data_IF_284415426025
#
_entry.id   IF_284415426025
#
_cell.length_a   1.000
_cell.length_b   1.000
_cell.length_c   1.000
_cell.angle_alpha   90.00
_cell.angle_beta   90.00
_cell.angle_gamma   90.00
#
_symmetry.space_group_name_H-M   'P 1'
#
loop_
_entity.id
_entity.type
_entity.pdbx_description
1 polymer ?
#
# COMPACT_ATOMS: atom_id res chain seq x y z
N UNK A 1 25.68 -68.03 -16.72
CA UNK A 1 25.49 -66.70 -15.79
C UNK A 1 25.40 -65.43 -17.34
N UNK A 2 24.03 -65.40 -17.03
CA UNK A 2 23.86 -63.84 -18.35
C UNK A 2 23.04 -63.43 -17.43
N UNK A 3 23.38 -61.70 -17.29
CA UNK A 3 22.28 -60.30 -16.98
C UNK A 3 22.10 -59.77 -17.52
N UNK A 4 20.59 -59.81 -17.56
CA UNK A 4 19.96 -59.01 -18.28
C UNK A 4 19.70 -57.44 -17.43
N UNK A 5 20.10 -56.37 -18.41
CA UNK A 5 20.49 -54.96 -18.24
C UNK A 5 18.71 -54.59 -18.36
N UNK A 6 18.18 -54.61 -17.40
CA UNK A 6 16.83 -53.27 -17.58
C UNK A 6 17.11 -51.96 -17.40
N UNK A 7 16.96 -51.43 -18.40
CA UNK A 7 16.85 -50.20 -18.96
C UNK A 7 15.57 -49.14 -17.99
N UNK A 8 15.66 -48.81 -17.06
CA UNK A 8 14.19 -47.90 -16.75
C UNK A 8 14.61 -46.49 -17.36
N UNK A 9 13.82 -46.49 -18.26
CA UNK A 9 12.77 -44.74 -18.65
C UNK A 9 12.07 -44.44 -17.37
N UNK A 10 13.21 -43.08 -16.73
CA UNK A 10 12.77 -42.12 -16.74
C UNK A 10 11.82 -41.13 -17.22
N UNK A 11 10.51 -41.25 -16.87
CA UNK A 11 9.79 -40.29 -17.47
C UNK A 11 10.08 -38.99 -16.84
N UNK A 12 9.93 -37.52 -17.59
CA UNK A 12 10.05 -36.31 -17.66
C UNK A 12 8.79 -35.91 -16.90
N UNK A 13 9.54 -35.50 -15.32
CA UNK A 13 8.65 -35.00 -14.79
C UNK A 13 7.92 -33.89 -15.22
N UNK A 14 6.75 -33.37 -15.00
CA UNK A 14 6.39 -31.84 -15.62
C UNK A 14 6.72 -31.05 -14.47
N UNK A 15 7.81 -30.22 -15.04
CA UNK A 15 8.05 -29.04 -14.38
C UNK A 15 7.13 -27.94 -14.59
N UNK A 16 6.33 -27.26 -13.51
CA UNK A 16 5.34 -26.44 -13.38
C UNK A 16 5.59 -25.13 -14.34
N UNK A 17 4.32 -24.93 -15.51
CA UNK A 17 5.13 -24.09 -16.24
C UNK A 17 5.60 -22.44 -15.42
N UNK A 18 6.64 -22.41 -15.44
CA UNK A 18 7.54 -20.97 -14.89
C UNK A 18 6.49 -19.53 -15.68
N UNK A 19 5.88 -19.07 -15.03
CA UNK A 19 4.40 -18.23 -15.30
C UNK A 19 5.61 -17.21 -15.65
N UNK A 20 6.03 -16.55 -16.88
CA UNK A 20 6.91 -15.47 -17.12
C UNK A 20 6.02 -13.71 -16.80
N UNK A 21 6.56 -13.59 -15.47
CA UNK A 21 6.05 -12.20 -14.81
C UNK A 21 6.58 -10.85 -15.95
N UNK A 22 5.43 -10.54 -15.86
CA UNK A 22 4.87 -9.12 -17.20
C UNK A 22 5.17 -7.79 -16.62
N UNK A 23 6.34 -7.42 -16.82
CA UNK A 23 5.79 -5.80 -16.30
C UNK A 23 5.18 -5.15 -17.15
N UNK A 24 4.52 -4.28 -16.05
CA UNK A 24 3.35 -3.54 -16.89
C UNK A 24 3.55 -1.86 -16.57
N UNK A 25 4.35 -1.54 -15.27
CA UNK A 25 4.50 0.03 -14.96
C UNK A 25 5.44 -0.29 -13.90
N UNK A 26 6.34 0.83 -13.78
CA UNK A 26 7.45 0.90 -12.77
C UNK A 26 7.02 2.60 -12.01
N UNK A 27 6.88 2.83 -10.95
CA UNK A 27 6.23 3.88 -9.95
C UNK A 27 7.40 4.22 -9.33
N UNK A 28 8.25 5.64 -9.11
CA UNK A 28 8.63 6.49 -8.40
C UNK A 28 7.90 7.19 -7.65
N UNK A 29 7.40 6.93 -5.90
CA UNK A 29 6.76 7.80 -5.37
C UNK A 29 7.12 8.71 -3.91
N UNK A 30 6.84 9.21 -3.54
CA UNK A 30 6.64 9.77 -2.18
C UNK A 30 5.25 9.65 -1.22
N UNK A 31 5.35 9.12 0.22
CA UNK A 31 4.22 8.38 0.61
C UNK A 31 4.41 8.73 1.93
N UNK A 32 2.78 9.03 2.48
CA UNK A 32 2.23 9.02 4.22
C UNK A 32 1.78 7.92 4.40
N UNK A 33 1.94 7.31 5.00
CA UNK A 33 1.20 5.74 5.55
C UNK A 33 0.67 6.10 7.12
N UNK A 34 -0.41 6.16 7.17
CA UNK A 34 -1.17 6.21 8.32
C UNK A 34 -1.79 5.29 8.77
N UNK A 35 -1.82 4.77 9.62
CA UNK A 35 -2.11 2.86 9.90
C UNK A 35 -3.25 2.76 11.61
N UNK A 36 -4.06 2.68 11.43
CA UNK A 36 -5.18 2.24 12.05
C UNK A 36 -5.72 1.02 12.35
N UNK A 37 -5.94 0.70 13.57
CA UNK A 37 -7.18 -0.08 14.28
C UNK A 37 -8.96 0.09 13.98
N UNK A 38 -9.32 -0.15 12.94
CA UNK A 38 -10.75 0.40 12.95
C UNK A 38 -11.52 -1.08 13.46
N UNK A 39 -12.52 -0.55 13.88
CA UNK A 39 -13.89 -1.46 14.21
C UNK A 39 -13.40 -2.75 12.88
N UNK A 40 -13.51 -4.09 13.43
CA UNK A 40 -13.45 -5.14 12.42
C UNK A 40 -14.77 -5.36 11.75
N UNK A 41 -15.62 -5.23 12.35
CA UNK A 41 -17.18 -5.10 12.07
C UNK A 41 -17.41 -4.59 10.82
N UNK A 42 -17.06 -2.91 10.46
CA UNK A 42 -17.70 -2.73 10.11
C UNK A 42 -15.88 -2.65 8.77
N UNK A 43 -14.90 -3.09 9.10
CA UNK A 43 -14.41 -3.45 7.72
C UNK A 43 -13.96 -4.92 7.18
N UNK A 44 -15.11 -5.97 7.51
CA UNK A 44 -15.25 -6.78 7.10
C UNK A 44 -16.08 -7.33 5.86
N UNK A 45 -17.24 -5.69 5.45
CA UNK A 45 -17.61 -5.77 4.24
C UNK A 45 -17.25 -5.32 3.14
N UNK A 46 -15.73 -4.43 3.23
CA UNK A 46 -14.67 -4.60 2.34
C UNK A 46 -13.95 -5.47 1.98
N UNK A 47 -13.49 -6.46 2.56
CA UNK A 47 -12.80 -8.03 2.47
C UNK A 47 -13.69 -8.85 1.99
N UNK A 48 -13.60 -9.13 0.59
CA UNK A 48 -14.15 -10.54 0.58
C UNK A 48 -13.77 -11.69 0.41
N UNK A 49 -14.62 -12.69 0.38
CA UNK A 49 -13.95 -14.20 0.50
C UNK A 49 -12.82 -14.70 -0.26
N UNK A 50 -12.32 -15.08 -0.68
CA UNK A 50 -11.83 -15.88 0.42
C UNK A 50 -10.81 -15.55 1.63
N UNK A 51 -10.80 -14.03 1.41
CA UNK A 51 -9.87 -13.35 2.28
C UNK A 51 -10.87 -12.40 3.63
N UNK A 52 -10.01 -12.65 4.40
CA UNK A 52 -10.34 -12.39 6.21
C UNK A 52 -9.34 -11.41 6.25
N UNK A 53 -9.62 -10.51 7.53
CA UNK A 53 -8.94 -9.66 7.99
C UNK A 53 -7.92 -10.14 9.01
N UNK A 54 -6.40 -9.68 8.36
CA UNK A 54 -5.92 -10.39 9.39
C UNK A 54 -4.37 -8.94 9.76
N UNK A 55 -4.87 -8.75 11.20
CA UNK A 55 -3.95 -7.46 11.55
C UNK A 55 -2.80 -7.47 11.49
N UNK A 56 -1.90 -6.67 11.24
CA UNK A 56 -0.44 -7.00 10.73
C UNK A 56 0.34 -7.30 12.35
N UNK A 57 0.74 -8.68 12.24
CA UNK A 57 1.41 -9.43 13.43
C UNK A 57 3.39 -8.67 13.84
N UNK A 58 3.47 -7.72 13.01
CA UNK A 58 4.70 -7.90 13.49
C UNK A 58 4.76 -6.22 12.73
N UNK A 59 6.32 -5.42 13.05
CA UNK A 59 6.39 -4.51 12.89
C UNK A 59 5.74 -2.77 13.46
N UNK A 60 6.28 -1.55 12.69
CA UNK A 60 6.04 -0.31 13.75
C UNK A 60 4.27 -0.33 13.55
N UNK A 61 4.04 -1.06 12.31
CA UNK A 61 2.23 -1.28 11.96
C UNK A 61 1.66 -2.33 12.71
N UNK A 62 2.24 -3.32 13.75
CA UNK A 62 1.55 -4.12 14.35
C UNK A 62 0.40 -4.06 15.05
N UNK A 63 -0.45 -5.09 14.91
CA UNK A 63 -1.93 -4.51 15.45
C UNK A 63 -2.67 -3.37 14.48
N UNK A 64 -2.22 -3.24 13.31
CA UNK A 64 -3.19 -2.19 12.74
C UNK A 64 -4.05 -3.09 11.67
N UNK A 65 -5.16 -2.78 11.18
CA UNK A 65 -5.92 -3.77 10.42
C UNK A 65 -6.24 -2.86 9.06
N UNK A 66 -6.16 -1.65 9.30
CA UNK A 66 -6.19 -1.05 8.09
C UNK A 66 -4.60 0.53 7.74
N UNK A 67 -4.16 0.66 6.81
CA UNK A 67 -3.34 1.74 5.98
C UNK A 67 -4.52 2.40 5.24
N UNK A 68 -4.13 3.58 5.43
CA UNK A 68 -4.12 4.69 4.67
C UNK A 68 -2.98 4.96 4.03
N UNK A 69 -2.98 4.78 2.62
CA UNK A 69 -1.58 5.50 1.96
C UNK A 69 -1.47 6.67 1.29
N UNK A 70 -1.48 8.12 1.55
CA UNK A 70 -1.14 8.94 0.82
C UNK A 70 -0.28 8.93 0.46
N UNK A 71 0.21 8.84 -1.52
CA UNK A 71 0.97 8.83 -2.31
C UNK A 71 0.85 10.08 -3.44
N UNK A 72 2.22 10.74 -3.88
CA UNK A 72 1.99 10.82 -4.55
C UNK A 72 3.08 10.23 -5.56
N UNK A 73 2.76 9.48 -7.16
CA UNK A 73 3.28 9.65 -7.82
C UNK A 73 3.78 10.69 -8.32
N UNK A 74 5.64 10.77 -8.50
CA UNK A 74 6.32 11.52 -9.22
C UNK A 74 6.32 11.09 -10.53
N UNK A 75 6.67 9.74 -10.80
CA UNK A 75 6.90 9.40 -12.14
C UNK A 75 6.21 8.42 -12.28
N UNK A 76 5.16 8.04 -13.75
CA UNK A 76 4.93 6.45 -13.73
C UNK A 76 5.57 6.11 -15.26
N UNK A 77 6.11 4.84 -15.38
CA UNK A 77 6.75 4.32 -16.99
C UNK A 77 5.92 3.33 -16.94
N UNK A 78 5.78 3.03 -18.47
CA UNK A 78 5.01 1.88 -18.77
C UNK A 78 5.93 0.89 -18.80
N UNK A 79 5.82 -0.08 -19.63
CA UNK A 79 6.62 -1.20 -19.29
C UNK A 79 7.97 -0.97 -20.37
N UNK A 80 7.65 -0.10 -21.71
CA UNK A 80 8.76 0.42 -22.72
C UNK A 80 9.15 1.44 -21.68
N UNK A 81 9.65 2.03 -20.64
CA UNK A 81 10.56 3.09 -19.93
C UNK A 81 9.33 4.15 -20.00
N UNK A 82 8.78 4.68 -21.10
CA UNK A 82 7.94 5.94 -21.29
C UNK A 82 7.16 6.26 -20.12
N UNK A 83 6.85 8.05 -19.64
CA UNK A 83 6.05 8.49 -19.18
C UNK A 83 4.42 8.07 -19.57
N UNK A 84 3.99 7.59 -18.28
CA UNK A 84 2.16 6.94 -18.70
C UNK A 84 1.48 8.39 -18.84
N UNK A 85 0.17 8.38 -19.13
CA UNK A 85 -0.39 9.55 -19.67
C UNK A 85 -0.83 9.72 -17.77
N UNK A 86 -0.90 10.85 -17.00
CA UNK A 86 -0.99 11.37 -15.58
C UNK A 86 0.04 10.95 -15.28
N UNK A 87 1.32 10.35 -15.52
CA UNK A 87 2.44 10.23 -14.93
C UNK A 87 2.98 10.71 -13.75
N UNK A 88 2.31 11.82 -13.51
CA UNK A 88 2.34 12.45 -11.97
C UNK A 88 1.29 12.91 -11.49
N UNK A 89 0.49 12.15 -10.31
CA UNK A 89 -0.81 12.49 -9.49
C UNK A 89 -0.77 12.34 -8.26
N UNK A 90 -1.89 12.69 -7.46
CA UNK A 90 -1.94 12.00 -6.58
C UNK A 90 -3.39 10.97 -6.08
N UNK A 91 -2.99 10.05 -4.64
CA UNK A 91 -3.51 9.51 -4.37
C UNK A 91 -3.75 8.68 -2.94
N UNK A 92 -5.26 8.58 -2.61
CA UNK A 92 -5.22 8.38 -1.48
C UNK A 92 -5.91 6.98 -1.34
N UNK A 93 -5.26 5.84 -1.16
CA UNK A 93 -5.60 4.33 -1.32
C UNK A 93 -5.91 3.60 0.32
N UNK A 94 -6.83 3.04 0.29
CA UNK A 94 -6.79 2.16 1.99
C UNK A 94 -6.85 0.67 1.38
N UNK A 95 -6.09 0.35 2.32
CA UNK A 95 -5.55 -1.35 2.40
C UNK A 95 -5.38 -2.00 3.41
N UNK A 96 -5.81 -3.57 3.39
CA UNK A 96 -6.48 -4.22 4.59
C UNK A 96 -5.14 -5.28 4.45
N UNK A 97 -4.72 -5.58 5.67
CA UNK A 97 -3.66 -6.81 5.80
C UNK A 97 -4.58 -7.78 6.00
N UNK A 98 -4.38 -9.02 5.16
CA UNK A 98 -5.81 -9.51 5.19
C UNK A 98 -5.25 -11.32 5.06
N UNK A 99 -4.96 -12.67 5.58
CA UNK A 99 -4.80 -13.69 5.31
C UNK A 99 -6.05 -14.61 4.09
N UNK A 100 -5.73 -15.56 3.39
CA UNK A 100 -7.04 -16.16 2.72
C UNK A 100 -7.14 -17.25 3.38
N UNK A 101 -8.31 -17.48 3.36
CA UNK A 101 -8.63 -18.99 4.21
C UNK A 101 -8.71 -20.23 3.73
N UNK A 102 -8.30 -20.23 2.50
CA UNK A 102 -8.12 -21.54 1.78
C UNK A 102 -6.81 -21.79 1.22
N UNK A 103 -5.94 -21.02 0.91
CA UNK A 103 -4.16 -20.95 0.67
C UNK A 103 -3.32 -20.53 2.16
N UNK A 104 -3.99 -20.20 3.13
CA UNK A 104 -3.18 -19.43 4.23
C UNK A 104 -2.29 -18.41 4.07
N UNK A 105 -2.24 -17.95 2.48
CA UNK A 105 -1.63 -16.67 2.14
C UNK A 105 -1.95 -15.49 2.68
N UNK A 106 -1.01 -14.88 3.05
CA UNK A 106 -1.10 -13.57 3.97
C UNK A 106 -0.71 -11.81 2.96
N UNK A 107 -1.77 -11.33 2.82
CA UNK A 107 -1.04 -10.38 1.73
C UNK A 107 -2.46 -9.01 1.98
N UNK A 108 -1.42 -7.47 1.29
CA UNK A 108 -2.61 -6.59 1.10
C UNK A 108 -3.10 -6.50 0.31
N UNK A 109 -4.59 -6.59 0.82
CA UNK A 109 -6.14 -6.01 0.04
C UNK A 109 -6.64 -4.82 -0.32
N UNK A 110 -6.18 -4.35 -1.57
CA UNK A 110 -6.46 -2.94 -1.92
C UNK A 110 -7.92 -2.64 -1.58
N UNK A 111 -8.74 -2.14 -0.68
CA UNK A 111 -10.23 -2.19 -0.49
C UNK A 111 -11.27 -0.67 -1.68
N UNK A 112 -10.24 0.08 -1.07
CA UNK A 112 -11.01 1.63 -1.91
C UNK A 112 -9.18 2.51 -2.52
N UNK A 113 -9.50 3.15 -3.88
CA UNK A 113 -8.51 4.30 -4.21
C UNK A 113 -9.50 5.24 -4.49
N UNK A 114 -9.14 6.60 -4.17
CA UNK A 114 -9.28 7.88 -4.59
C UNK A 114 -8.07 8.61 -5.35
N UNK A 115 -8.55 9.03 -6.79
CA UNK A 115 -7.32 9.57 -7.27
C UNK A 115 -7.77 10.39 -7.73
N UNK A 116 -6.73 11.27 -8.67
CA UNK A 116 -6.55 12.69 -9.21
C UNK A 116 -6.31 12.28 -10.77
N UNK A 117 -5.96 10.99 -10.86
CA UNK A 117 -5.88 10.79 -12.52
C UNK A 117 -6.98 10.49 -13.06
N UNK A 118 -7.03 10.70 -13.87
CA UNK A 118 -9.61 10.21 -14.39
C UNK A 118 -8.74 9.09 -15.40
N UNK A 119 -7.75 8.80 -15.88
CA UNK A 119 -7.51 7.28 -16.62
C UNK A 119 -7.31 6.18 -15.05
N UNK A 120 -6.55 6.85 -14.85
CA UNK A 120 -6.64 5.62 -13.21
C UNK A 120 -8.11 4.83 -12.42
N UNK A 121 -8.96 5.53 -13.19
CA UNK A 121 -10.13 5.17 -12.54
C UNK A 121 -11.20 4.34 -13.70
N UNK A 122 -11.23 2.76 -13.61
CA UNK A 122 -11.57 2.51 -11.70
C UNK A 122 -10.23 1.77 -11.73
N UNK A 123 -9.13 2.24 -12.03
CA UNK A 123 -7.34 1.27 -12.32
C UNK A 123 -8.01 -0.06 -12.11
N UNK A 124 -6.54 -0.99 -11.96
CA UNK A 124 -6.37 -1.86 -11.90
C UNK A 124 -7.05 -3.68 -11.16
N UNK A 125 -7.89 -2.08 -9.94
CA UNK A 125 -8.41 -3.29 -8.42
C UNK A 125 -9.86 -2.50 -8.50
N UNK A 126 -10.19 -2.35 -9.94
CA UNK A 126 -11.69 -1.80 -9.85
C UNK A 126 -12.43 -1.51 -8.83
N UNK A 127 -11.78 -0.79 -8.14
CA UNK A 127 -12.08 -0.16 -6.90
C UNK A 127 -11.87 1.65 -7.19
N UNK A 128 -11.30 2.27 -7.65
CA UNK A 128 -10.96 3.71 -7.87
C UNK A 128 -11.67 4.41 -8.41
N UNK A 129 -11.76 5.75 -7.24
CA UNK A 129 -12.67 6.51 -7.79
C UNK A 129 -12.28 8.06 -7.71
N UNK A 130 -12.83 8.63 -9.02
CA UNK A 130 -12.41 10.07 -9.49
C UNK A 130 -12.46 10.82 -7.98
N UNK A 131 -11.29 11.46 -7.34
CA UNK A 131 -11.12 12.56 -6.32
C UNK A 131 -10.14 13.57 -6.72
N UNK A 132 -9.85 15.00 -5.77
CA UNK A 132 -9.13 15.94 -6.20
C UNK A 132 -8.10 15.54 -4.91
N UNK A 133 -7.11 15.90 -4.93
CA UNK A 133 -6.03 15.32 -4.36
C UNK A 133 -5.06 16.11 -3.92
N UNK A 134 -4.81 17.20 -3.07
CA UNK A 134 -3.72 18.39 -2.76
C UNK A 134 -2.91 17.48 -1.94
N UNK A 135 -1.75 18.10 -1.50
CA UNK A 135 -0.74 18.00 -0.74
C UNK A 135 0.24 19.44 -0.91
N UNK A 136 0.73 19.60 0.16
CA UNK A 136 1.35 20.54 0.68
C UNK A 136 2.49 19.87 1.60
N UNK A 137 3.93 19.55 1.30
CA UNK A 137 4.82 19.40 2.32
C UNK A 137 5.79 20.85 2.51
N UNK A 138 6.33 20.58 3.75
CA UNK A 138 8.11 21.50 4.29
C UNK A 138 8.79 20.71 4.61
N UNK A 139 9.87 20.53 4.52
CA UNK A 139 11.11 20.00 5.14
C UNK A 139 12.07 21.00 4.91
N UNK A 140 12.14 21.08 6.37
CA UNK A 140 13.51 21.94 6.82
C UNK A 140 14.78 21.21 7.34
N UNK A 141 15.92 21.98 7.23
CA UNK A 141 17.40 20.88 7.98
C UNK A 141 18.21 21.79 7.78
N UNK A 142 19.37 21.86 8.76
CA UNK A 142 20.59 22.22 8.27
C UNK A 142 22.00 21.30 8.79
N UNK A 143 22.93 21.37 7.51
CA UNK A 143 23.97 20.36 7.68
C UNK A 143 23.73 18.96 7.40
N UNK A 144 23.26 18.55 8.65
CA UNK A 144 23.84 16.47 8.26
C UNK A 144 22.45 16.38 9.33
N UNK A 145 21.43 17.60 10.22
CA UNK A 145 20.20 17.23 10.54
C UNK A 145 19.19 16.90 10.22
N UNK A 146 18.38 15.89 10.32
CA UNK A 146 17.33 15.51 9.08
C UNK A 146 16.21 16.59 8.93
N UNK A 147 15.85 17.83 10.26
CA UNK A 147 15.24 18.31 10.15
C UNK A 147 13.87 18.07 11.10
N UNK A 148 13.23 19.15 10.17
CA UNK A 148 11.36 19.24 10.59
C UNK A 148 11.17 18.98 9.32
N UNK A 149 9.49 18.14 9.37
CA UNK A 149 8.73 17.93 8.54
C UNK A 149 7.15 18.37 8.37
N UNK A 150 6.79 19.00 7.70
CA UNK A 150 5.26 19.24 7.65
C UNK A 150 4.50 18.74 6.37
N UNK A 151 3.52 17.86 6.53
CA UNK A 151 2.23 17.29 5.36
C UNK A 151 1.20 17.74 5.90
N UNK A 152 0.48 18.19 4.48
CA UNK A 152 -1.19 18.72 4.71
C UNK A 152 -1.70 17.98 3.44
N UNK A 153 -2.32 17.19 3.37
CA UNK A 153 -3.10 16.18 2.44
C UNK A 153 -4.40 16.78 2.66
N UNK A 154 -4.82 16.53 1.58
CA UNK A 154 -6.58 16.98 1.17
C UNK A 154 -7.39 16.44 0.19
N UNK A 155 -8.09 15.76 0.27
CA UNK A 155 -8.79 14.55 -0.53
C UNK A 155 -10.11 15.15 -0.88
N UNK A 156 -10.82 15.81 -2.32
CA UNK A 156 -12.17 15.60 -1.91
C UNK A 156 -13.06 14.82 -3.26
N UNK A 157 -13.88 13.91 -3.00
CA UNK A 157 -15.01 12.90 -3.75
C UNK A 157 -16.15 14.04 -3.79
N UNK A 158 -17.05 13.29 -4.43
CA UNK A 158 -18.44 13.86 -4.51
C UNK A 158 -18.79 13.26 -2.86
N UNK A 159 -18.34 12.17 -2.50
CA UNK A 159 -19.28 11.69 -1.06
C UNK A 159 -18.83 12.40 0.42
N UNK A 160 -17.27 12.87 0.07
CA UNK A 160 -17.01 14.05 1.15
C UNK A 160 -15.39 14.13 0.68
N UNK A 161 -14.94 14.40 2.05
CA UNK A 161 -13.43 14.40 2.27
C UNK A 161 -12.63 13.99 3.54
N UNK A 162 -11.15 13.98 2.94
CA UNK A 162 -10.31 13.18 3.62
C UNK A 162 -9.24 14.59 4.23
N UNK A 163 -8.77 14.64 5.27
CA UNK A 163 -8.01 15.95 5.83
C UNK A 163 -6.57 14.76 6.50
N UNK A 164 -5.51 15.06 6.27
CA UNK A 164 -4.76 14.68 6.87
C UNK A 164 -3.66 15.94 7.06
N UNK A 165 -3.46 16.94 8.66
CA UNK A 165 -2.33 17.16 8.78
C UNK A 165 -1.52 16.82 9.89
N UNK A 166 -0.20 16.98 9.49
CA UNK A 166 1.17 16.52 10.19
C UNK A 166 2.23 17.26 10.26
N UNK A 167 2.87 17.80 11.52
CA UNK A 167 4.12 17.93 11.64
C UNK A 167 4.95 17.08 12.02
N UNK A 168 6.22 17.01 12.17
CA UNK A 168 6.96 15.92 12.71
C UNK A 168 8.74 16.46 12.64
N UNK A 169 9.54 15.66 13.55
CA UNK A 169 10.75 15.67 13.64
C UNK A 169 10.97 14.53 12.80
N UNK A 170 12.36 14.76 11.78
CA UNK A 170 12.34 13.51 10.67
C UNK A 170 13.54 12.81 11.42
N UNK A 171 13.65 11.52 10.96
CA UNK A 171 14.57 11.01 11.12
C UNK A 171 15.93 10.13 10.06
N UNK A 172 16.58 9.59 10.28
CA UNK A 172 17.78 8.95 8.82
C UNK A 172 16.46 7.52 8.67
N UNK A 173 15.72 7.93 6.97
CA UNK A 173 15.16 6.33 6.45
C UNK A 173 15.58 4.97 6.40
N UNK A 174 14.89 4.29 7.01
CA UNK A 174 15.67 3.13 7.35
C UNK A 174 15.61 2.20 5.43
N UNK A 175 16.41 1.62 4.78
CA UNK A 175 15.87 1.33 3.26
C UNK A 175 15.51 0.04 3.83
N UNK A 176 14.43 -0.72 2.74
CA UNK A 176 14.25 -1.68 2.81
C UNK A 176 13.63 -1.75 1.41
N UNK A 177 13.50 -3.40 0.85
CA UNK A 177 13.69 -3.87 -0.20
C UNK A 177 12.31 -5.07 0.11
N UNK A 178 11.09 -5.36 -0.64
CA UNK A 178 10.23 -6.54 -0.71
C UNK A 178 9.35 -6.62 -1.86
N UNK A 179 9.24 -8.22 -2.10
CA UNK A 179 8.12 -8.44 -2.92
C UNK A 179 7.03 -8.74 -1.96
N UNK A 180 5.51 -8.49 -2.94
CA UNK A 180 4.31 -9.04 -2.50
C UNK A 180 3.48 -8.98 -3.27
N UNK A 181 1.94 -9.93 -3.22
CA UNK A 181 1.63 -10.01 -3.84
C UNK A 181 0.20 -8.64 -3.53
N UNK A 182 -0.49 -7.65 -4.34
CA UNK A 182 -1.66 -6.79 -3.72
C UNK A 182 -2.64 -7.16 -4.76
N UNK A 183 -3.83 -7.40 -3.66
CA UNK A 183 -4.76 -8.21 -4.28
C UNK A 183 -6.26 -7.10 -4.02
N UNK A 184 -6.92 -7.35 -5.15
CA UNK A 184 -8.20 -6.60 -5.19
C UNK A 184 -9.22 -6.73 -4.16
N UNK A 185 -9.84 -5.60 -3.54
CA UNK A 185 -10.66 -5.98 -2.43
C UNK A 185 -12.33 -6.12 -3.49
N UNK A 186 -12.19 -6.57 -4.81
CA UNK A 186 -13.58 -6.59 -5.88
C UNK A 186 -13.35 -7.76 -6.51
N UNK A 187 -12.25 -7.99 -7.12
CA UNK A 187 -11.50 -9.04 -8.07
C UNK A 187 -10.90 -9.93 -7.27
N UNK A 188 -11.15 -10.97 -5.73
CA UNK A 188 -10.25 -11.12 -4.79
C UNK A 188 -9.28 -12.50 -5.66
N UNK A 189 -9.66 -12.85 -6.47
CA UNK A 189 -8.35 -13.57 -7.31
C UNK A 189 -7.73 -13.30 -7.98
N UNK A 190 -7.55 -11.62 -8.49
CA UNK A 190 -6.88 -10.27 -9.30
C UNK A 190 -5.78 -10.08 -8.06
N UNK A 191 -4.40 -10.29 -8.55
CA UNK A 191 -3.72 -9.54 -8.02
C UNK A 191 -2.22 -8.94 -8.68
N UNK A 192 -1.58 -7.71 -8.44
CA UNK A 192 -0.26 -7.44 -8.94
C UNK A 192 1.02 -7.59 -7.60
N UNK A 193 1.94 -8.59 -8.40
CA UNK A 193 3.61 -8.33 -8.07
C UNK A 193 4.06 -6.80 -7.60
N UNK A 194 4.43 -6.88 -6.50
CA UNK A 194 4.99 -5.29 -6.88
C UNK A 194 6.22 -6.19 -6.01
N UNK A 195 7.50 -5.52 -6.66
CA UNK A 195 8.88 -5.62 -6.16
C UNK A 195 9.32 -3.85 -5.79
N UNK A 196 9.48 -4.10 -4.63
CA UNK A 196 9.73 -2.54 -3.64
C UNK A 196 11.09 -2.61 -3.16
N UNK A 197 11.69 -0.49 -3.34
CA UNK A 197 12.58 -0.34 -3.13
C UNK A 197 12.63 1.08 -2.26
N UNK A 198 12.53 1.33 -0.97
CA UNK A 198 11.97 2.34 0.04
C UNK A 198 13.09 2.73 0.99
N UNK A 199 12.68 3.98 1.13
CA UNK A 199 13.34 4.52 2.61
C UNK A 199 12.10 4.06 3.25
N UNK A 200 11.90 4.33 4.77
CA UNK A 200 10.84 4.39 5.70
C UNK A 200 11.72 5.20 6.90
N UNK A 201 10.78 6.23 7.12
CA UNK A 201 10.89 6.75 8.39
C UNK A 201 9.97 6.54 9.07
N UNK A 202 9.98 5.99 10.07
CA UNK A 202 8.51 5.82 11.22
C UNK A 202 9.13 6.58 12.47
N UNK A 203 7.76 7.71 11.89
CA UNK A 203 7.59 8.99 13.29
C UNK A 203 6.73 8.81 13.96
N UNK A 204 5.96 7.68 14.01
CA UNK A 204 5.29 6.86 15.20
C UNK A 204 4.90 5.36 15.08
N UNK A 205 5.02 5.39 16.07
CA UNK A 205 4.54 3.68 16.28
C UNK A 205 4.44 3.34 17.75
N UNK A 206 3.00 3.10 18.12
CA UNK A 206 2.39 2.65 19.58
C UNK A 206 3.38 1.55 19.88
N UNK A 207 3.24 0.27 19.10
CA UNK A 207 4.17 -1.10 19.51
C UNK A 207 5.53 -0.86 19.51
N UNK A 208 6.14 -0.03 18.91
CA UNK A 208 7.44 0.54 19.04
C UNK A 208 8.14 1.58 20.14
N UNK A 209 7.35 2.25 20.90
CA UNK A 209 7.16 3.22 21.72
C UNK A 209 7.92 4.34 20.84
N UNK A 210 7.77 4.92 19.47
CA UNK A 210 8.15 5.70 18.39
C UNK A 210 7.47 6.92 19.10
N UNK A 211 7.74 7.88 19.06
CA UNK A 211 7.37 9.18 18.87
C UNK A 211 7.62 10.61 18.53
N UNK A 212 7.79 11.05 17.19
CA UNK A 212 8.09 12.01 16.69
C UNK A 212 7.36 13.06 16.36
N UNK A 213 5.86 13.05 16.19
CA UNK A 213 5.11 13.72 16.19
C UNK A 213 4.58 15.04 16.43
N UNK A 214 4.54 15.91 16.55
CA UNK A 214 4.40 17.28 16.83
C UNK A 214 3.07 17.45 17.03
N UNK A 215 2.89 17.79 15.54
CA UNK A 215 1.11 18.03 15.95
C UNK A 215 0.30 16.55 14.58
N UNK A 216 -0.83 16.28 14.61
CA UNK A 216 -1.23 15.48 14.21
C UNK A 216 -2.65 15.75 14.44
N UNK A 217 -3.29 15.30 12.97
CA UNK A 217 -4.95 15.74 12.87
C UNK A 217 -5.31 14.57 11.87
N UNK A 218 -6.48 13.93 11.63
CA UNK A 218 -7.42 13.55 10.94
C UNK A 218 -9.00 13.52 10.84
N UNK A 219 -9.41 13.78 9.33
CA UNK A 219 -10.70 13.60 8.89
C UNK A 219 -11.04 13.05 8.44
N UNK A 220 -12.13 12.47 8.21
CA UNK A 220 -13.08 11.89 7.51
C UNK A 220 -14.86 12.72 7.32
N UNK A 221 -14.90 12.89 6.15
CA UNK A 221 -16.36 12.99 6.06
C UNK A 221 -17.20 12.41 4.51
N UNK A 222 -15.99 11.35 4.26
CA UNK A 222 -16.37 10.72 3.06
C UNK A 222 -17.91 9.54 3.40
N UNK A 223 -18.76 9.67 3.07
CA UNK A 223 -19.96 8.91 3.56
C UNK A 223 -19.68 7.40 3.07
N UNK A 224 -19.14 6.75 2.64
CA UNK A 224 -18.88 5.08 2.21
C UNK A 224 -17.79 4.93 3.62
N UNK A 225 -17.34 6.05 3.81
CA UNK A 225 -16.30 5.29 5.01
C UNK A 225 -16.76 5.72 6.31
N UNK A 226 -17.65 6.00 6.78
CA UNK A 226 -18.52 6.58 7.94
C UNK A 226 -18.35 5.57 8.60
N UNK A 227 -18.41 4.42 9.02
CA UNK A 227 -18.33 3.18 9.47
C UNK A 227 -17.02 2.76 9.90
N UNK A 228 -15.96 2.61 9.09
CA UNK A 228 -14.39 2.69 9.36
C UNK A 228 -13.96 4.01 10.06
N UNK A 229 -14.25 5.14 9.78
CA UNK A 229 -13.85 6.08 10.57
C UNK A 229 -15.04 6.99 11.82
N UNK A 230 -15.25 6.82 12.45
CA UNK A 230 -16.75 6.70 13.63
C UNK A 230 -16.96 7.26 14.29
N UNK A 231 -14.99 7.98 14.69
CA UNK A 231 -14.43 8.37 15.79
C UNK A 231 -13.69 7.24 17.16
N UNK A 232 -14.28 5.98 16.88
CA UNK A 232 -13.63 4.90 17.34
C UNK A 232 -12.07 4.46 16.88
N UNK A 233 -11.52 4.98 15.48
CA UNK A 233 -10.67 4.21 15.27
C UNK A 233 -9.29 4.84 15.70
N UNK A 234 -8.28 3.82 16.02
CA UNK A 234 -6.92 4.45 16.97
C UNK A 234 -5.81 4.17 16.02
N UNK A 235 -5.30 5.43 15.98
CA UNK A 235 -3.74 5.50 15.42
C UNK A 235 -2.83 4.61 15.65
N UNK A 236 -2.35 3.71 15.28
CA UNK A 236 -1.43 2.93 15.56
C UNK A 236 0.16 3.54 14.86
N UNK A 237 0.50 3.58 13.83
CA UNK A 237 1.42 4.44 13.23
C UNK A 237 1.45 5.18 12.09
N UNK A 238 2.40 5.93 12.13
CA UNK A 238 3.02 6.85 10.80
C UNK A 238 4.10 6.54 10.54
N UNK A 239 4.80 6.59 9.36
CA UNK A 239 5.28 6.07 8.33
C UNK A 239 5.92 7.03 7.00
N UNK A 240 6.61 8.07 7.26
CA UNK A 240 6.57 8.94 5.90
C UNK A 240 7.77 8.12 5.08
N UNK A 241 7.77 8.01 4.02
CA UNK A 241 8.00 7.23 2.75
C UNK A 241 8.87 8.05 2.12
N UNK A 242 10.05 8.89 1.75
CA UNK A 242 10.87 9.96 0.97
C UNK A 242 10.68 9.67 -0.18
N UNK A 243 11.34 8.12 -0.52
CA UNK A 243 10.98 7.48 -1.88
C UNK A 243 10.85 6.27 -1.73
N UNK A 244 10.18 6.04 -3.12
CA UNK A 244 9.59 4.30 -2.63
C UNK A 244 9.35 4.38 -4.74
N UNK A 245 10.35 3.42 -4.45
CA UNK A 245 10.20 2.63 -6.18
C UNK A 245 9.63 1.55 -6.48
N UNK A 246 9.10 1.29 -7.27
CA UNK A 246 8.30 -0.27 -7.06
C UNK A 246 7.88 -0.33 -8.71
N UNK A 247 8.61 -1.67 -9.24
CA UNK A 247 8.28 -2.25 -10.24
C UNK A 247 6.46 -3.05 -10.20
N UNK A 248 5.62 -2.87 -10.91
CA UNK A 248 4.39 -3.49 -10.71
C UNK A 248 4.64 -4.47 -12.50
N UNK A 249 4.04 -5.52 -11.86
CA UNK A 249 4.30 -7.07 -12.74
C UNK A 249 2.44 -7.79 -12.51
N UNK A 250 2.60 -8.01 -13.59
CA UNK A 250 1.35 -9.18 -14.05
C UNK A 250 1.78 -10.66 -13.79
N UNK A 251 1.14 -11.73 -13.09
CA UNK A 251 1.31 -13.05 -13.28
C UNK A 251 1.63 -13.58 -14.21
#
# INVERSE_FOLDING_TARGET
MSIALTIILAAPGLRPAAWAETLVETNFDSRLNVQFRVSEAALKSWVPAPWQINPASSGPGKDANLTMVLLQRLLVLGPEGKPTPGATHRTVALVVPAKNTQTDESAPVVIRVFTADPQGVPGPYKNSVKASVRRELTLKGDGNEPGAGSEHWQMQTNGGSIEVQLAYQRGVPSRGRSDSKVYSGIEPTFFRLYRVDQGMDVVKSVPAGIDRVQSYRFRSTVTELARLFDGSEQLVAISVIPWYFREVRLP
#
